data_IF_585344005749
#
_entry.id   IF_585344005749
#
_cell.length_a   1.000
_cell.length_b   1.000
_cell.length_c   1.000
_cell.angle_alpha   90.00
_cell.angle_beta   90.00
_cell.angle_gamma   90.00
#
_symmetry.space_group_name_H-M   'P 1'
#
loop_
_entity.id
_entity.type
_entity.pdbx_description
1 polymer ?
#
# COMPACT_ATOMS: atom_id res chain seq x y z
N UNK A 1 28.78 1.64 -25.55
CA UNK A 1 28.44 1.81 -24.77
C UNK A 1 27.11 2.55 -24.05
N UNK A 2 26.70 3.95 -24.61
CA UNK A 2 25.67 5.18 -24.55
C UNK A 2 24.81 4.65 -25.12
N UNK A 3 24.47 3.78 -26.21
CA UNK A 3 22.98 2.70 -26.30
C UNK A 3 22.44 1.69 -25.30
N UNK A 4 23.44 1.32 -24.65
CA UNK A 4 23.02 0.31 -23.79
C UNK A 4 22.71 0.78 -22.31
N UNK A 5 23.12 2.35 -22.17
CA UNK A 5 22.68 2.96 -21.22
C UNK A 5 21.63 3.85 -21.28
N UNK A 6 21.26 3.94 -22.48
CA UNK A 6 19.75 4.81 -23.15
C UNK A 6 18.94 3.50 -22.53
N UNK A 7 19.10 3.00 -23.13
CA UNK A 7 18.18 1.56 -23.22
C UNK A 7 17.61 0.91 -21.65
N UNK A 8 18.38 0.93 -20.67
CA UNK A 8 18.64 0.98 -19.16
C UNK A 8 17.85 2.07 -18.35
N UNK A 9 18.19 2.86 -18.85
CA UNK A 9 17.40 3.87 -18.59
C UNK A 9 15.88 3.93 -18.98
N UNK A 10 15.91 3.96 -20.08
CA UNK A 10 14.11 3.99 -20.50
C UNK A 10 13.45 2.56 -19.53
N UNK A 11 14.14 1.41 -19.69
CA UNK A 11 13.08 0.52 -19.10
C UNK A 11 13.06 0.38 -17.42
N UNK A 12 13.98 1.23 -16.78
CA UNK A 12 14.14 2.04 -15.39
C UNK A 12 13.32 2.64 -14.64
N UNK A 13 12.81 3.82 -16.25
CA UNK A 13 11.86 4.59 -16.21
C UNK A 13 10.52 4.26 -16.43
N UNK A 14 10.41 2.98 -17.50
CA UNK A 14 8.94 2.46 -17.68
C UNK A 14 8.49 1.71 -16.41
N UNK A 15 9.55 1.00 -15.67
CA UNK A 15 9.05 0.15 -14.59
C UNK A 15 8.73 1.10 -13.62
N UNK A 16 9.06 2.58 -13.19
CA UNK A 16 8.49 3.22 -11.89
C UNK A 16 7.17 3.99 -12.38
N UNK A 17 7.06 4.49 -14.09
CA UNK A 17 5.86 4.86 -14.72
C UNK A 17 5.07 3.47 -14.13
N UNK A 18 5.02 2.46 -14.30
CA UNK A 18 3.58 1.81 -13.72
C UNK A 18 3.73 1.35 -12.35
N UNK A 19 4.49 1.51 -11.43
CA UNK A 19 4.55 1.47 -10.35
C UNK A 19 3.48 2.51 -9.87
N UNK A 20 3.43 3.78 -10.18
CA UNK A 20 2.42 5.08 -10.24
C UNK A 20 1.29 4.79 -10.33
N UNK A 21 0.98 4.18 -11.28
CA UNK A 21 -0.12 3.51 -12.10
C UNK A 21 -1.18 2.60 -10.60
N UNK A 22 -0.57 1.89 -10.26
CA UNK A 22 -1.21 0.99 -9.25
C UNK A 22 -2.10 1.54 -8.57
N UNK A 23 -2.50 2.70 -7.78
CA UNK A 23 -3.18 3.04 -6.70
C UNK A 23 -4.13 3.39 -7.01
N UNK A 24 -4.79 2.95 -8.43
CA UNK A 24 -6.21 3.54 -9.00
C UNK A 24 -6.98 2.04 -8.89
N UNK A 25 -5.82 0.92 -9.12
CA UNK A 25 -6.19 -0.14 -9.93
C UNK A 25 -7.21 -1.32 -8.97
N UNK A 26 -7.95 -0.27 -7.67
CA UNK A 26 -8.71 -1.63 -6.82
C UNK A 26 -9.86 -2.13 -7.59
N UNK A 27 -10.45 -1.87 -9.11
CA UNK A 27 -11.33 -2.56 -9.46
C UNK A 27 -11.40 -2.17 -11.50
N UNK A 28 -10.22 -2.25 -11.73
CA UNK A 28 -9.82 -2.72 -13.04
C UNK A 28 -10.75 -3.39 -13.90
N UNK A 29 -10.86 -4.79 -12.78
CA UNK A 29 -11.79 -6.07 -13.73
C UNK A 29 -13.25 -5.74 -13.55
N UNK A 30 -13.65 -4.35 -13.31
CA UNK A 30 -15.11 -4.25 -13.68
C UNK A 30 -15.38 -3.22 -14.85
N UNK A 31 -14.58 -2.55 -14.86
CA UNK A 31 -14.11 -1.62 -16.06
C UNK A 31 -14.46 -2.34 -17.73
N UNK A 32 -15.68 -2.67 -18.38
CA UNK A 32 -15.67 -3.59 -19.22
C UNK A 32 -14.66 -3.09 -20.46
N UNK A 33 -14.72 -1.53 -20.96
CA UNK A 33 -13.77 -1.20 -22.18
C UNK A 33 -12.45 -1.23 -21.74
N UNK A 34 -11.95 -1.48 -21.01
CA UNK A 34 -10.41 -1.80 -20.49
C UNK A 34 -10.03 -3.74 -20.24
N UNK A 35 -11.16 -4.59 -20.30
CA UNK A 35 -11.05 -5.74 -20.05
C UNK A 35 -11.15 -6.40 -21.79
N UNK A 36 -11.87 -5.27 -22.82
CA UNK A 36 -12.00 -5.66 -24.17
C UNK A 36 -10.57 -5.42 -25.12
N UNK A 37 -10.11 -4.02 -24.46
CA UNK A 37 -8.88 -3.19 -25.17
C UNK A 37 -7.82 -4.16 -24.51
N UNK A 38 -7.56 -4.95 -23.68
CA UNK A 38 -6.80 -5.56 -23.18
C UNK A 38 -6.78 -6.93 -23.56
N UNK A 39 -7.49 -7.18 -24.42
CA UNK A 39 -8.38 -8.77 -24.63
C UNK A 39 -7.58 -9.42 -23.22
N UNK A 40 -8.62 -9.99 -22.10
CA UNK A 40 -8.03 -10.52 -21.06
C UNK A 40 -9.12 -11.54 -21.28
N UNK A 41 -8.39 -12.86 -21.00
CA UNK A 41 -9.41 -14.14 -20.73
C UNK A 41 -10.10 -14.04 -19.41
N UNK A 42 -11.50 -14.66 -19.96
CA UNK A 42 -12.02 -14.93 -18.37
C UNK A 42 -11.21 -15.73 -17.07
N UNK A 43 -10.55 -16.55 -17.34
CA UNK A 43 -9.60 -16.93 -16.16
C UNK A 43 -8.22 -15.97 -15.57
N UNK A 44 -7.84 -15.01 -16.55
CA UNK A 44 -6.98 -13.48 -16.15
C UNK A 44 -7.94 -13.26 -15.36
N UNK A 45 -9.41 -13.09 -16.02
CA UNK A 45 -10.31 -11.34 -14.97
C UNK A 45 -10.50 -12.26 -13.81
N UNK A 46 -10.78 -13.38 -13.44
CA UNK A 46 -10.90 -14.42 -11.95
C UNK A 46 -10.10 -14.04 -11.45
N UNK A 47 -9.36 -14.49 -12.02
CA UNK A 47 -7.63 -14.27 -10.87
C UNK A 47 -7.39 -12.86 -10.28
N UNK A 48 -7.59 -11.75 -11.69
CA UNK A 48 -7.78 -10.47 -10.98
C UNK A 48 -8.69 -9.82 -10.07
N UNK A 49 -10.11 -10.60 -10.11
CA UNK A 49 -11.23 -10.43 -8.90
C UNK A 49 -10.58 -11.02 -8.06
N UNK A 50 -9.46 -12.40 -7.54
CA UNK A 50 -9.70 -12.77 -6.58
C UNK A 50 -8.91 -12.20 -5.54
N UNK A 51 -7.75 -11.80 -6.50
CA UNK A 51 -6.69 -11.20 -5.78
C UNK A 51 -6.83 -9.88 -5.23
N UNK A 52 -7.67 -9.07 -5.92
CA UNK A 52 -8.01 -7.77 -5.22
C UNK A 52 -9.12 -7.94 -4.13
N UNK A 53 -9.68 -9.05 -4.31
CA UNK A 53 -10.86 -8.74 -3.57
C UNK A 53 -10.21 -9.65 -1.99
N UNK A 54 -8.73 -10.37 -1.91
CA UNK A 54 -8.46 -10.94 -1.31
C UNK A 54 -7.00 -9.74 -0.77
N UNK A 55 -6.53 -8.61 -1.52
CA UNK A 55 -5.85 -7.29 -1.20
C UNK A 55 -6.79 -6.41 -0.35
N UNK A 56 -8.19 -6.06 -0.74
CA UNK A 56 -9.06 -5.52 -0.28
C UNK A 56 -9.14 -6.10 1.68
N UNK A 57 -9.00 -7.47 1.60
CA UNK A 57 -9.60 -7.79 2.82
C UNK A 57 -8.52 -7.89 3.61
N UNK A 58 -7.06 -8.14 3.12
CA UNK A 58 -5.95 -7.39 3.91
C UNK A 58 -5.50 -5.82 4.19
N UNK A 59 -6.12 -5.36 3.33
CA UNK A 59 -6.29 -4.12 3.80
C UNK A 59 -7.34 -3.41 4.86
N UNK A 60 -8.41 -3.72 5.11
CA UNK A 60 -8.98 -3.80 5.86
C UNK A 60 -8.63 -4.37 7.19
N UNK A 61 -7.95 -5.24 7.36
CA UNK A 61 -7.38 -6.08 8.60
C UNK A 61 -5.82 -5.03 8.96
N UNK A 62 -5.12 -4.44 8.32
CA UNK A 62 -3.93 -3.96 8.85
C UNK A 62 -4.74 -2.36 9.04
N UNK A 63 -5.72 -2.28 8.78
CA UNK A 63 -6.32 -0.76 9.45
C UNK A 63 -7.40 -0.88 10.59
N UNK A 64 -7.78 -1.77 10.93
CA UNK A 64 -8.49 -2.53 11.78
C UNK A 64 -7.66 -2.44 13.53
N UNK A 65 -6.32 -3.30 12.72
CA UNK A 65 -5.04 -3.19 13.79
C UNK A 65 -4.30 -1.90 14.02
N UNK A 66 -4.33 -1.18 13.09
CA UNK A 66 -3.76 0.09 13.17
C UNK A 66 -5.18 0.59 14.23
N UNK A 67 -6.30 0.80 14.04
CA UNK A 67 -7.37 1.49 14.78
C UNK A 67 -7.25 0.98 16.38
N UNK A 68 -7.02 0.10 16.39
CA UNK A 68 -7.07 -0.86 17.46
C UNK A 68 -5.39 -0.61 18.79
N UNK A 69 -4.69 -0.70 17.96
CA UNK A 69 -2.86 0.63 18.06
C UNK A 69 -3.13 2.18 18.60
N UNK A 70 -3.97 2.62 17.64
CA UNK A 70 -4.08 3.94 18.45
C UNK A 70 -5.16 4.28 19.67
N UNK A 71 -6.40 2.86 20.01
CA UNK A 71 -6.63 3.73 21.10
C UNK A 71 -5.77 2.78 22.17
N UNK A 72 -5.39 2.16 21.87
CA UNK A 72 -4.21 1.71 23.14
C UNK A 72 -3.16 2.86 23.48
N UNK A 73 -2.93 3.37 22.31
CA UNK A 73 -1.85 4.80 22.79
C UNK A 73 -2.97 5.67 22.98
N UNK A 74 -4.06 6.17 23.12
CA UNK A 74 -5.06 7.14 23.36
C UNK A 74 -5.13 6.96 24.93
N UNK A 75 -5.27 5.66 25.07
CA UNK A 75 -5.25 5.43 26.73
C UNK A 75 -4.07 5.34 27.88
N UNK A 76 -2.93 5.20 26.95
CA UNK A 76 -1.99 5.37 28.00
C UNK A 76 -1.42 7.01 27.63
N UNK A 77 -1.66 7.89 26.59
CA UNK A 77 -1.67 9.57 26.85
C UNK A 77 -3.28 9.61 27.40
N UNK A 78 -4.15 9.51 27.35
CA UNK A 78 -4.96 10.41 28.34
C UNK A 78 -5.05 9.76 30.64
N UNK A 79 -3.85 8.76 30.04
CA UNK A 79 -3.52 8.77 31.99
C UNK A 79 -2.90 9.65 32.84
N UNK A 80 -3.52 9.91 33.96
CA UNK A 80 -3.47 10.81 34.61
C UNK A 80 -1.37 11.01 34.60
N UNK A 81 -0.57 10.17 34.30
CA UNK A 81 0.90 10.26 34.64
C UNK A 81 0.90 9.42 33.40
N UNK A 82 1.20 9.62 31.86
CA UNK A 82 1.13 9.20 30.69
C UNK A 82 2.90 8.66 31.38
N UNK A 83 3.57 7.60 30.51
CA UNK A 83 4.51 6.27 30.59
C UNK A 83 4.71 6.44 29.24
N UNK A 84 5.79 7.82 28.68
CA UNK A 84 6.60 8.28 27.39
C UNK A 84 7.40 6.76 27.23
N UNK A 85 7.72 5.89 27.96
CA UNK A 85 8.29 4.60 27.50
C UNK A 85 7.56 3.35 26.84
N UNK A 86 5.81 3.61 27.29
CA UNK A 86 4.86 3.07 26.93
C UNK A 86 4.81 3.31 25.19
N UNK A 87 4.32 4.77 25.31
CA UNK A 87 4.04 5.78 24.44
C UNK A 87 5.00 4.82 23.06
N UNK A 88 6.38 5.31 22.94
CA UNK A 88 7.37 4.48 22.10
C UNK A 88 7.09 3.70 21.88
N UNK A 89 7.10 2.88 22.72
CA UNK A 89 7.06 1.72 22.34
C UNK A 89 5.68 1.15 21.73
N UNK A 90 4.58 1.44 21.96
CA UNK A 90 3.68 1.38 20.72
C UNK A 90 4.15 2.15 19.50
N UNK A 91 4.42 3.73 19.47
CA UNK A 91 4.41 4.06 18.09
C UNK A 91 5.71 3.10 17.25
N UNK A 92 6.66 2.54 17.95
CA UNK A 92 7.49 1.88 17.08
C UNK A 92 7.20 0.79 16.77
N UNK A 93 6.09 0.24 17.14
CA UNK A 93 5.28 -1.01 16.69
C UNK A 93 4.40 -1.00 15.77
N UNK A 94 4.24 0.87 15.34
CA UNK A 94 3.12 0.80 14.25
C UNK A 94 4.32 1.44 12.93
N UNK A 95 3.89 0.40 11.95
CA UNK A 95 5.01 0.71 10.54
C UNK A 95 4.77 2.01 9.91
N UNK A 96 3.10 2.17 10.33
CA UNK A 96 2.75 3.49 9.41
C UNK A 96 3.52 5.18 9.89
N UNK A 97 3.86 5.14 10.94
CA UNK A 97 4.33 6.48 11.56
C UNK A 97 6.07 7.02 10.93
N UNK A 98 6.72 5.42 10.73
CA UNK A 98 8.13 5.82 10.78
C UNK A 98 8.31 6.42 9.14
N UNK A 99 7.54 6.66 8.15
CA UNK A 99 7.56 7.18 6.53
C UNK A 99 7.37 8.56 6.56
N UNK A 100 6.78 9.33 7.29
CA UNK A 100 6.63 10.66 7.46
C UNK A 100 7.51 11.38 7.75
N UNK A 101 8.15 11.07 8.63
CA UNK A 101 9.79 12.34 9.20
C UNK A 101 10.68 12.69 8.52
N UNK A 102 10.77 14.10 8.01
CA UNK A 102 11.72 14.48 7.60
C UNK A 102 13.43 13.79 7.99
N UNK A 103 14.04 13.39 6.65
CA UNK A 103 15.05 12.85 7.24
C UNK A 103 16.13 14.85 7.43
N UNK A 104 15.94 15.10 8.31
CA UNK A 104 17.06 16.18 8.59
C UNK A 104 18.50 15.34 8.92
#
# INVERSE_FOLDING_TARGET
MKKILIILVSLVFLFLFISSSFAEFRCLWKNKKLIKDVALSEKQINTIKELSIKTEKDMIKVRSEIELKQIDLREVLDADKPDEGKVVGLIKRNPSTLSSGPKG
#
